data_IF_680255807610
#
_entry.id   IF_680255807610
#
_cell.length_a   1.000
_cell.length_b   1.000
_cell.length_c   1.000
_cell.angle_alpha   90.00
_cell.angle_beta   90.00
_cell.angle_gamma   90.00
#
_symmetry.space_group_name_H-M   'P 1'
#
loop_
_entity.id
_entity.type
_entity.pdbx_description
1 polymer ?
#
# COMPACT_ATOMS: atom_id res chain seq x y z
N UNK A 1 10.61 -40.13 8.06
CA UNK A 1 9.52 -39.51 8.18
C UNK A 1 9.85 -37.73 8.09
N UNK A 2 9.30 -37.88 6.58
CA UNK A 2 9.89 -36.29 6.47
C UNK A 2 8.81 -35.38 7.00
N UNK A 3 9.42 -34.37 7.90
CA UNK A 3 8.95 -33.82 9.04
C UNK A 3 8.37 -32.30 8.21
N UNK A 4 9.20 -32.03 6.96
CA UNK A 4 9.31 -30.94 6.08
C UNK A 4 7.72 -30.72 5.45
N UNK A 5 7.15 -31.80 5.05
CA UNK A 5 5.36 -31.95 4.75
C UNK A 5 4.08 -31.11 5.55
N UNK A 6 5.03 -31.06 7.31
CA UNK A 6 3.87 -30.44 8.22
C UNK A 6 4.65 -29.72 9.63
N UNK A 7 6.08 -28.87 8.95
CA UNK A 7 6.26 -28.83 9.92
C UNK A 7 5.77 -26.95 10.59
N UNK A 8 4.82 -26.83 9.50
CA UNK A 8 3.82 -25.36 9.81
C UNK A 8 2.62 -25.73 11.34
N UNK A 9 2.53 -26.82 10.79
CA UNK A 9 1.72 -27.72 11.87
C UNK A 9 1.91 -28.28 12.71
N UNK A 10 3.00 -28.55 12.74
CA UNK A 10 4.15 -29.04 13.79
C UNK A 10 4.23 -27.84 14.85
N UNK A 11 4.77 -26.92 14.65
CA UNK A 11 5.15 -25.75 15.30
C UNK A 11 3.95 -24.59 15.46
N UNK A 12 2.91 -25.03 15.17
CA UNK A 12 1.30 -23.72 15.22
C UNK A 12 0.90 -24.76 16.50
N UNK A 13 1.00 -26.24 16.40
CA UNK A 13 0.36 -26.83 17.84
C UNK A 13 1.11 -26.82 18.95
N UNK A 14 2.13 -26.11 18.96
CA UNK A 14 2.81 -25.89 20.12
C UNK A 14 2.89 -24.29 20.39
N UNK A 15 2.17 -23.44 20.00
CA UNK A 15 1.80 -22.32 20.61
C UNK A 15 0.26 -22.47 21.53
N UNK A 16 0.86 -21.61 22.53
CA UNK A 16 -0.31 -21.57 23.43
C UNK A 16 -1.66 -20.81 22.52
N UNK A 17 -2.67 -21.58 22.30
CA UNK A 17 -4.03 -20.62 21.77
C UNK A 17 -4.97 -19.93 22.63
N UNK A 18 -4.49 -19.88 23.91
CA UNK A 18 -5.47 -19.11 24.59
C UNK A 18 -3.99 -18.16 25.40
N UNK A 19 -4.50 -16.90 24.91
CA UNK A 19 -3.83 -15.59 25.49
C UNK A 19 -5.08 -14.69 26.34
N UNK A 20 -4.93 -14.97 27.78
CA UNK A 20 -6.14 -14.14 28.56
C UNK A 20 -6.13 -12.98 28.07
N UNK A 21 -7.31 -12.33 28.08
CA UNK A 21 -7.17 -11.10 27.85
C UNK A 21 -7.22 -9.80 29.18
N UNK A 22 -6.49 -9.02 28.18
CA UNK A 22 -5.79 -8.08 29.48
C UNK A 22 -7.46 -7.78 30.64
N UNK A 23 -7.45 -7.38 31.60
CA UNK A 23 -8.70 -7.50 32.07
C UNK A 23 -8.81 -5.98 32.61
N UNK A 24 -7.76 -4.94 32.39
CA UNK A 24 -8.06 -3.73 32.39
C UNK A 24 -7.08 -2.86 31.46
N UNK A 25 -7.52 -1.49 31.22
CA UNK A 25 -7.00 -0.32 30.10
C UNK A 25 -5.23 -0.85 30.00
N UNK A 26 -5.16 -1.00 31.21
CA UNK A 26 -4.08 -0.71 31.63
C UNK A 26 -2.77 -1.64 31.35
N UNK A 27 -3.62 -2.95 31.26
CA UNK A 27 -3.31 -4.29 30.96
C UNK A 27 -2.95 -4.23 29.56
N UNK A 28 -3.96 -3.82 28.79
CA UNK A 28 -4.66 -3.70 27.52
C UNK A 28 -3.15 -2.47 26.78
N UNK A 29 -2.83 -1.58 27.66
CA UNK A 29 -1.55 -0.51 26.84
C UNK A 29 -0.48 -1.55 27.16
N UNK A 30 -0.44 -2.17 28.16
CA UNK A 30 1.34 -3.18 28.19
C UNK A 30 0.94 -4.03 27.27
N UNK A 31 -0.06 -5.01 27.09
CA UNK A 31 0.27 -6.14 26.19
C UNK A 31 0.13 -5.19 24.34
N UNK A 32 -0.48 -4.12 24.28
CA UNK A 32 -0.23 -3.92 22.55
C UNK A 32 1.35 -3.32 22.57
N UNK A 33 2.26 -2.42 23.82
CA UNK A 33 3.29 -2.15 23.66
C UNK A 33 4.14 -3.54 23.70
N UNK A 34 3.96 -4.69 24.04
CA UNK A 34 4.85 -5.66 23.68
C UNK A 34 4.36 -6.52 22.48
N UNK A 35 3.09 -6.45 21.73
CA UNK A 35 3.19 -6.96 20.59
C UNK A 35 3.66 -5.78 19.80
N UNK A 36 3.29 -4.85 19.70
CA UNK A 36 4.45 -3.92 18.82
C UNK A 36 5.74 -3.91 18.39
N UNK A 37 6.46 -4.00 19.90
CA UNK A 37 7.63 -4.59 19.89
C UNK A 37 8.21 -5.28 19.57
N UNK A 38 7.53 -6.62 19.42
CA UNK A 38 7.36 -8.13 18.70
C UNK A 38 7.45 -8.34 17.91
N UNK A 39 6.32 -7.29 17.29
CA UNK A 39 6.15 -6.77 15.45
C UNK A 39 7.42 -6.26 14.73
N UNK A 40 8.01 -5.17 15.49
CA UNK A 40 9.51 -4.25 15.21
C UNK A 40 10.18 -5.69 15.09
N UNK A 41 10.52 -6.29 16.23
CA UNK A 41 11.91 -6.84 16.21
C UNK A 41 11.81 -7.98 14.83
N UNK A 42 10.75 -8.75 15.38
CA UNK A 42 10.94 -9.49 14.71
C UNK A 42 10.47 -10.05 13.11
N UNK A 43 9.17 -9.35 13.31
CA UNK A 43 8.76 -9.40 11.49
C UNK A 43 9.03 -8.09 10.50
N UNK A 44 9.04 -6.69 11.39
CA UNK A 44 9.33 -5.33 10.64
C UNK A 44 11.11 -5.13 10.82
N UNK A 45 11.93 -6.35 10.62
CA UNK A 45 13.21 -5.84 11.08
C UNK A 45 13.58 -5.74 9.61
N UNK A 46 14.42 -4.26 10.16
CA UNK A 46 15.26 -3.89 8.74
C UNK A 46 14.23 -2.59 7.90
N UNK A 47 13.59 -2.36 9.24
CA UNK A 47 12.90 -0.98 8.95
C UNK A 47 13.91 0.14 8.69
N UNK A 48 13.82 1.47 7.25
CA UNK A 48 14.34 2.77 7.64
C UNK A 48 14.42 3.57 9.08
N UNK A 49 15.14 4.18 9.34
CA UNK A 49 15.24 4.86 10.37
C UNK A 49 13.77 6.16 9.93
N UNK A 50 13.14 6.37 11.18
CA UNK A 50 12.06 7.12 10.48
C UNK A 50 11.54 8.49 10.22
N UNK A 51 12.82 9.14 9.87
CA UNK A 51 13.31 10.70 9.79
C UNK A 51 13.88 10.65 8.63
N UNK A 52 13.35 10.04 7.63
CA UNK A 52 14.05 10.32 6.48
C UNK A 52 12.78 11.04 5.20
N UNK A 53 13.57 12.16 4.43
CA UNK A 53 12.58 12.64 4.13
C UNK A 53 11.53 12.08 3.05
N UNK A 54 10.18 12.42 2.74
CA UNK A 54 9.41 11.64 2.15
C UNK A 54 9.43 12.82 0.71
N UNK A 55 9.92 13.64 0.29
CA UNK A 55 10.27 13.96 -0.92
C UNK A 55 8.76 14.14 -1.98
N UNK A 56 7.76 14.02 -1.15
CA UNK A 56 6.59 13.83 -2.47
C UNK A 56 6.51 15.27 -3.35
N UNK A 57 6.73 14.92 -4.35
CA UNK A 57 5.68 15.55 -5.67
C UNK A 57 4.44 15.32 -6.27
N UNK A 58 3.48 16.14 -6.69
CA UNK A 58 2.68 16.09 -7.42
C UNK A 58 3.25 16.31 -9.15
N UNK A 59 3.00 14.60 -9.78
CA UNK A 59 3.94 14.96 -11.33
C UNK A 59 2.90 14.63 -12.26
N UNK A 60 1.52 14.77 -11.46
CA UNK A 60 0.51 14.88 -12.45
C UNK A 60 -1.04 15.00 -11.96
N UNK A 61 -1.87 16.05 -12.72
CA UNK A 61 -3.05 16.53 -12.58
C UNK A 61 -3.79 16.80 -13.44
N UNK A 62 -5.29 15.89 -13.48
CA UNK A 62 -6.13 15.91 -14.56
C UNK A 62 -7.71 16.27 -13.69
N UNK A 63 -8.74 16.61 -14.51
CA UNK A 63 -10.61 16.21 -14.57
C UNK A 63 -10.58 15.96 -15.63
N UNK A 64 -11.62 14.93 -15.11
CA UNK A 64 -12.65 14.31 -16.29
C UNK A 64 -13.69 13.85 -15.57
N UNK A 65 -15.23 14.63 -16.30
CA UNK A 65 -16.55 13.79 -15.67
C UNK A 65 -16.80 14.12 -14.02
N UNK A 66 -15.92 15.47 -13.21
CA UNK A 66 -15.88 15.75 -12.05
C UNK A 66 -15.53 14.88 -11.33
N UNK A 67 -14.18 14.40 -11.85
CA UNK A 67 -13.26 13.22 -10.70
C UNK A 67 -11.91 13.93 -11.10
N UNK A 68 -11.35 14.32 -10.30
CA UNK A 68 -9.89 14.78 -10.26
C UNK A 68 -8.99 13.66 -10.05
N UNK A 69 -8.21 13.49 -11.26
CA UNK A 69 -7.32 12.59 -10.63
C UNK A 69 -5.60 12.83 -10.65
N UNK A 70 -5.37 12.89 -9.58
CA UNK A 70 -3.87 13.22 -9.24
C UNK A 70 -2.43 11.66 -9.19
N UNK A 71 -1.54 12.43 -9.64
CA UNK A 71 -0.39 11.10 -9.07
C UNK A 71 0.56 12.09 -8.86
N UNK A 72 1.05 10.77 -7.79
CA UNK A 72 2.14 11.72 -6.52
C UNK A 72 2.81 10.93 -7.03
N UNK A 73 4.25 11.26 -6.61
CA UNK A 73 5.70 10.10 -6.25
C UNK A 73 6.42 10.36 -4.79
N UNK A 74 6.57 9.63 -4.21
CA UNK A 74 7.13 9.81 -2.51
C UNK A 74 8.63 8.99 -2.39
N UNK A 75 9.62 9.47 -1.61
CA UNK A 75 10.40 8.58 -1.24
C UNK A 75 9.86 7.75 -0.13
N UNK A 76 9.77 6.48 -0.06
CA UNK A 76 9.73 5.63 0.76
C UNK A 76 10.75 5.25 1.60
N UNK A 77 12.07 5.55 1.04
CA UNK A 77 12.84 5.25 2.03
C UNK A 77 14.10 5.56 0.79
N UNK A 78 15.59 5.80 1.18
CA UNK A 78 16.69 6.27 0.15
C UNK A 78 16.65 5.43 -1.21
N UNK A 79 16.48 5.48 -2.31
CA UNK A 79 16.56 4.83 -3.15
C UNK A 79 15.13 4.13 -3.28
N UNK A 80 14.11 4.48 -3.24
CA UNK A 80 12.96 3.94 -3.03
C UNK A 80 12.00 4.59 -3.27
N UNK A 81 11.60 5.24 -4.76
CA UNK A 81 10.98 6.10 -5.21
C UNK A 81 9.19 5.49 -5.51
N UNK A 82 8.10 5.93 -4.66
CA UNK A 82 6.57 5.08 -5.40
C UNK A 82 5.38 6.24 -6.07
N UNK A 83 5.27 5.45 -6.85
CA UNK A 83 3.42 6.55 -7.06
C UNK A 83 2.47 6.52 -5.73
N UNK A 84 1.66 7.17 -5.84
CA UNK A 84 1.10 7.10 -5.08
C UNK A 84 -0.37 8.38 -5.93
N UNK A 85 -1.52 7.05 -6.64
CA UNK A 85 -2.55 7.89 -7.00
C UNK A 85 -4.07 8.28 -6.34
N UNK A 86 -4.47 9.31 -6.21
CA UNK A 86 -5.79 10.07 -5.67
C UNK A 86 -6.40 10.03 -6.57
N UNK A 87 -7.62 9.48 -6.95
CA UNK A 87 -9.24 9.89 -6.99
C UNK A 87 -9.80 10.58 -6.23
N UNK A 88 -10.87 11.84 -6.93
CA UNK A 88 -11.19 12.84 -5.71
C UNK A 88 -12.36 13.61 -6.18
N UNK A 89 -13.35 14.23 -5.84
CA UNK A 89 -14.53 15.22 -6.28
C UNK A 89 -13.37 16.17 -6.80
N UNK A 90 -13.73 16.75 -7.97
CA UNK A 90 -12.87 17.61 -8.89
C UNK A 90 -12.89 18.67 -7.77
N UNK A 91 -13.86 19.54 -7.39
CA UNK A 91 -14.36 20.60 -6.66
C UNK A 91 -14.17 20.20 -5.35
N UNK A 92 -13.67 19.63 -4.47
CA UNK A 92 -13.29 19.29 -3.53
C UNK A 92 -11.70 19.46 -2.95
N UNK A 93 -11.52 20.15 -2.25
CA UNK A 93 -9.98 20.10 -1.97
C UNK A 93 -10.05 18.99 -0.73
N UNK A 94 -8.59 18.88 -1.04
CA UNK A 94 -7.99 17.41 -0.08
C UNK A 94 -8.38 17.50 1.40
N UNK A 95 -8.40 18.82 1.78
CA UNK A 95 -8.98 19.14 3.61
C UNK A 95 -10.31 19.18 3.59
N UNK A 96 -11.09 19.20 2.53
CA UNK A 96 -12.84 19.13 3.05
C UNK A 96 -13.08 17.78 2.27
N UNK A 97 -12.28 16.99 2.42
CA UNK A 97 -12.66 15.41 1.89
C UNK A 97 -13.27 14.56 3.71
N UNK A 98 -14.77 14.04 3.37
CA UNK A 98 -14.82 13.68 5.04
C UNK A 98 -14.25 12.49 4.96
N UNK A 99 -13.49 11.74 4.09
CA UNK A 99 -12.65 10.48 4.33
C UNK A 99 -11.84 10.32 2.73
N UNK A 100 -10.91 9.77 3.43
CA UNK A 100 -9.77 9.35 2.46
C UNK A 100 -9.38 7.65 2.52
N UNK A 101 -9.92 6.81 1.66
CA UNK A 101 -10.03 5.42 1.71
C UNK A 101 -8.37 4.81 1.15
N UNK A 102 -7.81 4.67 1.98
CA UNK A 102 -6.25 4.02 0.93
C UNK A 102 -6.36 2.62 0.53
N UNK A 103 -6.17 2.33 -1.03
CA UNK A 103 -6.18 0.84 -1.34
C UNK A 103 -4.77 0.36 -1.41
N UNK A 104 -4.41 -0.43 -0.91
CA UNK A 104 -3.37 -1.01 -1.02
C UNK A 104 -2.98 -2.25 -2.30
N UNK A 105 -2.34 -2.23 -3.35
CA UNK A 105 -2.48 -2.88 -4.52
C UNK A 105 -1.88 -3.91 -4.36
N UNK A 106 -1.94 -4.83 -4.88
CA UNK A 106 -1.14 -6.14 -4.99
C UNK A 106 -1.54 -6.99 -6.68
N UNK A 107 -0.84 -7.30 -7.39
CA UNK A 107 -0.68 -7.81 -8.46
C UNK A 107 -2.15 -7.81 -9.60
N UNK A 108 -3.19 -8.39 -8.58
CA UNK A 108 -4.56 -8.42 -9.26
C UNK A 108 -4.87 -7.29 -9.26
N UNK A 109 -5.04 -6.21 -8.08
CA UNK A 109 -6.02 -5.46 -7.88
C UNK A 109 -5.34 -4.08 -8.68
N UNK A 110 -3.66 -4.49 -8.97
CA UNK A 110 -3.22 -3.60 -10.13
C UNK A 110 -3.62 -3.62 -11.32
N UNK A 111 -3.92 -4.83 -12.01
CA UNK A 111 -4.58 -4.77 -13.02
C UNK A 111 -6.36 -4.26 -12.71
N UNK A 112 -6.90 -4.42 -11.61
CA UNK A 112 -8.33 -3.99 -11.76
C UNK A 112 -8.52 -2.51 -11.81
N UNK A 113 -7.47 -1.74 -11.33
CA UNK A 113 -7.06 -0.39 -11.05
C UNK A 113 -6.88 0.31 -12.21
N UNK A 114 -5.90 -0.50 -12.97
CA UNK A 114 -5.70 0.07 -15.00
C UNK A 114 -7.11 0.22 -15.45
N UNK A 115 -7.72 -0.97 -15.14
CA UNK A 115 -8.95 -1.40 -15.97
C UNK A 115 -10.28 0.00 -16.03
N UNK A 116 -9.84 0.78 -14.71
CA UNK A 116 -11.16 1.73 -14.30
C UNK A 116 -10.36 3.06 -14.05
N UNK A 117 -9.65 3.50 -13.33
CA UNK A 117 -9.02 4.69 -13.10
C UNK A 117 -7.96 5.11 -13.80
N UNK A 118 -7.26 3.74 -14.28
CA UNK A 118 -5.77 3.92 -15.04
C UNK A 118 -6.36 4.13 -16.59
N UNK A 119 -7.53 3.66 -17.29
CA UNK A 119 -7.86 3.80 -18.53
C UNK A 119 -8.52 5.06 -18.53
N UNK A 120 -9.02 5.65 -17.58
CA UNK A 120 -9.62 7.03 -17.54
C UNK A 120 -8.84 7.88 -17.78
N UNK A 121 -7.61 7.78 -17.30
CA UNK A 121 -6.66 9.15 -17.29
C UNK A 121 -4.91 8.12 -17.59
N UNK A 122 -5.31 8.07 -18.66
CA UNK A 122 -4.01 7.75 -19.40
C UNK A 122 -2.76 8.27 -19.29
N UNK A 123 -2.43 9.31 -19.15
CA UNK A 123 -1.42 10.47 -19.51
C UNK A 123 -0.69 10.56 -17.98
N UNK A 124 -1.75 9.60 -16.78
CA UNK A 124 -1.03 9.23 -15.92
C UNK A 124 -0.11 8.60 -15.58
N UNK A 125 -0.17 7.37 -16.75
CA UNK A 125 0.86 6.30 -16.97
C UNK A 125 1.74 6.53 -17.98
N UNK A 126 2.73 7.25 -18.15
CA UNK A 126 3.38 7.32 -19.45
C UNK A 126 4.24 5.92 -19.29
N UNK A 127 4.30 5.76 -20.60
CA UNK A 127 4.88 4.56 -21.28
C UNK A 127 4.34 3.21 -21.35
N UNK A 128 2.89 3.33 -20.50
CA UNK A 128 2.73 1.63 -20.19
C UNK A 128 1.06 1.89 -21.01
N UNK A 129 1.29 0.26 -21.37
CA UNK A 129 0.15 -0.12 -22.45
C UNK A 129 -0.94 -0.17 -21.24
N UNK A 130 -2.29 0.21 -21.56
CA UNK A 130 -3.27 0.56 -20.56
C UNK A 130 -4.29 -0.28 -21.14
N UNK A 131 -5.15 -1.29 -20.21
CA UNK A 131 -6.43 -2.14 -20.94
C UNK A 131 -7.40 -1.40 -21.24
N UNK A 132 -8.82 -1.92 -22.31
CA UNK A 132 -9.63 -1.18 -22.39
C UNK A 132 -9.86 -0.67 -21.31
N UNK A 133 -11.51 0.26 -21.25
CA UNK A 133 -11.63 1.07 -20.14
C UNK A 133 -12.70 0.21 -19.29
N UNK A 134 -12.98 -0.19 -18.65
CA UNK A 134 -14.18 -0.30 -17.96
C UNK A 134 -15.50 0.58 -17.82
N UNK A 135 -15.75 0.84 -18.54
CA UNK A 135 -17.08 1.92 -18.89
C UNK A 135 -17.69 1.64 -17.84
N UNK A 136 -18.76 0.39 -17.43
CA UNK A 136 -19.66 0.22 -16.23
C UNK A 136 -18.45 1.03 -14.55
N UNK A 137 -17.83 0.37 -14.44
CA UNK A 137 -16.62 0.81 -13.23
C UNK A 137 -16.39 1.76 -13.01
N UNK A 138 -16.11 2.27 -13.65
CA UNK A 138 -15.58 3.98 -14.02
C UNK A 138 -16.87 4.68 -13.79
N UNK A 139 -18.14 4.46 -14.40
CA UNK A 139 -19.55 5.27 -14.11
C UNK A 139 -19.55 5.03 -12.77
N UNK A 140 -19.47 4.04 -11.75
CA UNK A 140 -19.94 3.73 -10.44
C UNK A 140 -18.73 4.36 -9.72
N UNK A 141 -17.50 4.47 -9.86
CA UNK A 141 -16.55 5.30 -9.36
C UNK A 141 -17.06 6.64 -9.38
N UNK A 142 -17.48 7.57 -10.56
CA UNK A 142 -17.93 8.68 -11.02
C UNK A 142 -18.87 9.13 -9.78
N UNK A 143 -19.82 7.83 -10.22
CA UNK A 143 -21.39 8.06 -9.17
C UNK A 143 -20.95 8.29 -7.78
N UNK A 144 -19.93 8.08 -6.95
CA UNK A 144 -19.40 7.12 -5.38
C UNK A 144 -19.30 9.37 -5.40
N UNK A 145 -17.70 9.87 -6.50
CA UNK A 145 -17.37 11.25 -6.51
C UNK A 145 -18.37 12.15 -6.19
N UNK A 146 -19.45 11.94 -7.28
CA UNK A 146 -20.54 12.95 -7.14
C UNK A 146 -21.61 13.01 -5.87
N UNK A 147 -21.56 11.79 -5.53
CA UNK A 147 -22.48 11.83 -3.97
C UNK A 147 -21.57 11.83 -3.21
N UNK A 148 -20.39 11.63 -2.41
CA UNK A 148 -19.72 11.47 -1.51
C UNK A 148 -18.63 12.40 -1.33
N UNK A 149 -17.96 13.10 -0.80
CA UNK A 149 -17.09 13.80 -0.54
C UNK A 149 -16.02 12.54 -0.09
N UNK A 150 -15.18 11.87 -1.05
CA UNK A 150 -14.52 10.79 -0.62
C UNK A 150 -13.43 10.69 -1.83
N UNK A 151 -12.14 10.60 -1.12
CA UNK A 151 -11.06 10.37 -2.02
C UNK A 151 -10.42 8.83 -1.96
N UNK A 152 -10.38 8.23 -3.01
CA UNK A 152 -9.56 7.14 -2.98
C UNK A 152 -8.61 7.13 -3.53
N UNK A 153 -7.31 6.47 -2.66
CA UNK A 153 -6.10 6.80 -2.63
C UNK A 153 -5.45 5.31 -3.01
N UNK A 154 -4.72 5.23 -4.27
CA UNK A 154 -4.27 3.70 -4.57
C UNK A 154 -2.91 3.79 -4.57
N UNK A 155 -1.94 3.06 -3.40
CA UNK A 155 -0.75 2.54 -3.43
C UNK A 155 -0.19 1.21 -3.78
N UNK A 156 0.62 0.85 -5.11
CA UNK A 156 0.68 -0.03 -5.83
C UNK A 156 2.46 0.00 -4.69
N UNK A 157 2.81 -0.65 -3.56
CA UNK A 157 3.90 -1.28 -3.27
C UNK A 157 5.05 -1.18 -3.56
N UNK A 158 5.97 -1.03 -3.18
CA UNK A 158 7.27 -1.83 -4.08
C UNK A 158 6.95 -3.37 -4.38
N UNK A 159 7.57 -3.55 -5.83
CA UNK A 159 7.49 -4.87 -6.45
C UNK A 159 6.48 -5.19 -7.29
N UNK A 160 5.08 -3.98 -7.09
CA UNK A 160 4.05 -4.24 -8.18
C UNK A 160 3.93 -3.30 -9.03
N UNK A 161 3.14 -3.21 -10.09
CA UNK A 161 2.95 -2.43 -10.82
C UNK A 161 4.19 -1.78 -11.57
N UNK A 162 4.38 -0.71 -11.50
CA UNK A 162 5.32 0.22 -12.50
C UNK A 162 6.59 0.09 -11.43
N UNK A 163 7.02 -0.80 -10.40
CA UNK A 163 8.13 -0.86 -9.74
C UNK A 163 8.26 -2.64 -9.68
N UNK A 164 7.31 -3.40 -10.28
CA UNK A 164 7.53 -4.47 -10.49
C UNK A 164 8.87 -4.76 -11.02
N UNK A 165 9.52 -6.18 -10.43
CA UNK A 165 11.29 -6.61 -10.04
C UNK A 165 11.61 -7.33 -11.84
N UNK A 166 10.29 -8.14 -11.60
CA UNK A 166 10.35 -9.52 -12.32
C UNK A 166 8.97 -10.10 -12.37
N UNK A 167 8.11 -10.74 -13.91
CA UNK A 167 6.85 -11.13 -13.93
C UNK A 167 7.69 -12.87 -13.57
N UNK A 168 8.72 -13.16 -13.86
CA UNK A 168 9.11 -14.66 -13.67
C UNK A 168 9.36 -15.20 -12.16
N UNK A 169 8.43 -16.53 -11.16
CA UNK A 169 8.39 -16.83 -10.12
C UNK A 169 9.40 -17.21 -9.75
N UNK A 170 10.51 -17.81 -10.51
CA UNK A 170 11.69 -17.90 -9.57
C UNK A 170 12.81 -17.08 -9.42
N UNK A 171 12.98 -15.88 -10.30
CA UNK A 171 13.61 -14.21 -9.94
C UNK A 171 12.81 -13.78 -8.36
N UNK A 172 11.33 -14.45 -8.37
CA UNK A 172 10.86 -13.25 -7.56
C UNK A 172 11.17 -13.86 -6.47
N UNK A 173 11.39 -15.78 -6.36
CA UNK A 173 11.87 -16.29 -5.38
C UNK A 173 13.26 -15.95 -4.90
N UNK A 174 14.30 -15.85 -6.30
CA UNK A 174 15.46 -14.66 -5.65
C UNK A 174 15.32 -13.62 -5.29
N UNK A 175 14.39 -12.86 -5.25
CA UNK A 175 14.37 -11.54 -5.25
C UNK A 175 13.76 -11.73 -3.08
N UNK A 176 13.01 -12.51 -3.24
CA UNK A 176 12.56 -12.87 -1.50
C UNK A 176 13.61 -13.45 -0.65
N UNK A 177 14.53 -14.27 -1.27
CA UNK A 177 15.81 -14.60 -0.40
C UNK A 177 16.90 -13.75 -0.31
N UNK A 178 16.88 -12.42 -0.80
CA UNK A 178 17.77 -11.63 -1.00
C UNK A 178 17.26 -11.03 0.26
N UNK A 179 16.14 -10.36 0.46
CA UNK A 179 15.30 -9.94 1.00
C UNK A 179 15.79 -10.56 2.67
N UNK A 180 15.60 -11.65 2.78
CA UNK A 180 15.92 -12.20 4.07
C UNK A 180 17.36 -12.45 4.21
N UNK A 181 18.48 -12.51 2.89
CA UNK A 181 19.77 -12.42 4.12
C UNK A 181 20.03 -10.99 4.75
N UNK A 182 19.36 -10.03 3.94
CA UNK A 182 19.47 -8.47 4.95
C UNK A 182 18.74 -8.55 6.11
N UNK A 183 18.21 -9.46 6.51
CA UNK A 183 17.30 -9.70 7.92
C UNK A 183 15.97 -8.84 7.58
N UNK A 184 15.24 -8.94 6.03
CA UNK A 184 14.17 -8.55 6.39
C UNK A 184 13.19 -9.60 5.24
N UNK A 185 11.92 -8.51 5.02
CA UNK A 185 10.66 -9.87 4.35
C UNK A 185 10.24 -8.98 3.39
N UNK A 186 9.50 -8.94 2.05
CA UNK A 186 9.07 -8.10 0.99
C UNK A 186 7.72 -7.55 1.72
N UNK A 187 7.35 -8.21 1.96
CA UNK A 187 6.22 -8.17 3.51
C UNK A 187 6.15 -6.63 4.11
N UNK A 188 7.45 -7.19 4.94
CA UNK A 188 7.81 -6.33 5.87
C UNK A 188 7.89 -4.54 5.41
N UNK A 189 8.16 -4.97 4.37
CA UNK A 189 8.97 -3.45 3.88
C UNK A 189 7.93 -2.60 2.77
N UNK A 190 6.95 -3.55 2.71
CA UNK A 190 5.66 -3.15 1.86
C UNK A 190 4.77 -2.85 3.24
N UNK A 191 4.71 -3.11 4.07
CA UNK A 191 4.31 -2.43 5.87
C UNK A 191 4.53 -1.21 5.72
N UNK A 192 6.35 -1.11 5.40
CA UNK A 192 6.93 0.20 5.93
C UNK A 192 6.17 1.12 4.47
N UNK A 193 6.16 1.20 3.30
CA UNK A 193 5.67 1.50 2.24
C UNK A 193 4.19 2.29 2.65
N UNK A 194 3.44 0.90 2.82
CA UNK A 194 2.28 1.84 3.44
C UNK A 194 1.94 2.80 4.37
N UNK A 195 3.25 2.62 5.87
CA UNK A 195 2.94 3.99 6.89
C UNK A 195 4.15 5.36 6.07
N UNK A 196 4.99 5.06 5.01
CA UNK A 196 5.16 6.32 4.29
C UNK A 196 3.76 7.00 3.51
N UNK A 197 3.42 6.32 3.15
CA UNK A 197 1.86 6.53 2.18
C UNK A 197 1.33 7.64 2.76
N UNK A 198 0.69 6.80 4.09
CA UNK A 198 -0.15 7.70 5.16
C UNK A 198 0.28 8.98 5.59
N UNK A 199 2.05 8.71 5.93
CA UNK A 199 2.65 10.06 6.20
C UNK A 199 2.72 10.96 5.08
N UNK A 200 2.65 10.62 3.90
CA UNK A 200 2.96 11.63 2.84
C UNK A 200 1.44 12.01 2.51
N UNK A 201 0.25 11.50 2.67
CA UNK A 201 -1.08 11.84 2.60
C UNK A 201 -1.26 13.43 3.41
N UNK A 202 -1.02 12.70 5.15
CA UNK A 202 -0.93 13.89 6.29
C UNK A 202 0.01 15.43 5.64
N UNK A 203 0.87 15.10 4.65
CA UNK A 203 1.44 16.58 4.40
C UNK A 203 1.22 16.68 3.08
N UNK A 204 0.32 16.14 2.39
CA UNK A 204 -0.17 16.88 1.40
C UNK A 204 -2.11 17.76 1.60
N UNK A 205 -2.13 17.56 3.12
CA UNK A 205 -3.29 18.65 3.46
C UNK A 205 -3.14 19.44 4.51
N UNK A 206 -1.85 19.59 4.80
CA UNK A 206 -1.15 20.40 5.88
C UNK A 206 -0.46 21.56 5.46
#
# INVERSE_FOLDING_TARGET
NERNTFIDDYFTRRVPRTQKLPDSKSDWASEIALIKNRLESRCFRGWPGGNEPLDISEDYRTELDGVAFSRFTFDSQTGVRLPLYLAAPAKTPLSDLDLVVLNVLDEQTWQDFLTSPGAAFPEAFPGMELPELDEEAFEAEKGMHTSMKWGMLYLPPRGIGPTAWTTDEKESTHIRRRFALLGQTIDGMRVWDIRRAIQSLRKLDG
#
